data_IF_749833916224
#
_entry.id   IF_749833916224
#
_cell.length_a   1.000
_cell.length_b   1.000
_cell.length_c   1.000
_cell.angle_alpha   90.00
_cell.angle_beta   90.00
_cell.angle_gamma   90.00
#
_symmetry.space_group_name_H-M   'P 1'
#
loop_
_entity.id
_entity.type
_entity.pdbx_description
1 polymer ?
#
# COMPACT_ATOMS: atom_id res chain seq x y z
N UNK A 1 -1.80 25.10 -24.99
CA UNK A 1 -2.41 25.17 -24.04
C UNK A 1 -2.06 26.23 -22.57
N UNK A 2 -2.97 26.64 -22.03
CA UNK A 2 -2.55 27.64 -20.95
C UNK A 2 -1.61 26.71 -19.50
N UNK A 3 -0.68 27.19 -19.25
CA UNK A 3 -0.08 26.78 -17.97
C UNK A 3 -0.73 26.10 -17.01
N UNK A 4 -1.91 26.80 -16.74
CA UNK A 4 -3.10 26.04 -15.81
C UNK A 4 -3.75 24.82 -16.07
N UNK A 5 -3.93 24.94 -17.34
CA UNK A 5 -4.40 23.62 -17.62
C UNK A 5 -3.67 22.07 -17.55
N UNK A 6 -2.19 22.08 -17.94
CA UNK A 6 -1.64 21.66 -17.80
C UNK A 6 -1.78 20.87 -16.20
N UNK A 7 -1.58 22.02 -15.49
CA UNK A 7 -1.42 21.45 -13.77
C UNK A 7 -2.53 21.20 -13.14
N UNK A 8 -3.80 21.47 -13.66
CA UNK A 8 -5.24 20.84 -13.67
C UNK A 8 -5.21 19.55 -13.95
N UNK A 9 -4.69 19.35 -15.05
CA UNK A 9 -4.82 18.15 -15.61
C UNK A 9 -3.49 16.74 -15.14
N UNK A 10 -2.63 17.33 -14.93
CA UNK A 10 -1.93 16.77 -13.74
C UNK A 10 -2.14 16.34 -12.58
N UNK A 11 -3.07 17.00 -11.63
CA UNK A 11 -3.64 17.02 -10.57
C UNK A 11 -4.64 16.17 -10.69
N UNK A 12 -5.48 16.06 -11.40
CA UNK A 12 -6.59 15.08 -11.77
C UNK A 12 -6.33 13.61 -12.09
N UNK A 13 -4.71 13.74 -12.73
CA UNK A 13 -4.77 12.48 -13.36
C UNK A 13 -3.59 11.67 -11.95
N UNK A 14 -3.14 12.60 -11.04
CA UNK A 14 -2.36 12.25 -10.01
C UNK A 14 -2.98 11.46 -9.14
N UNK A 15 -3.96 12.58 -8.66
CA UNK A 15 -5.38 12.18 -7.73
C UNK A 15 -6.37 10.88 -8.21
N UNK A 16 -6.53 10.73 -9.41
CA UNK A 16 -7.23 8.91 -9.70
C UNK A 16 -6.31 7.86 -9.87
N UNK A 17 -5.31 8.59 -9.83
CA UNK A 17 -3.88 7.16 -10.08
C UNK A 17 -4.33 6.85 -8.43
N UNK A 18 -3.88 7.71 -7.54
CA UNK A 18 -3.69 7.52 -6.17
C UNK A 18 -5.38 6.96 -5.72
N UNK A 19 -6.22 7.07 -6.01
CA UNK A 19 -7.41 6.26 -5.59
C UNK A 19 -7.39 4.92 -5.82
N UNK A 20 -7.05 4.80 -7.55
CA UNK A 20 -6.79 4.20 -7.95
C UNK A 20 -6.02 2.54 -7.55
N UNK A 21 -4.49 2.98 -6.77
CA UNK A 21 -3.77 2.48 -6.59
C UNK A 21 -4.46 2.28 -4.76
N UNK A 22 -5.32 3.02 -4.45
CA UNK A 22 -5.98 2.51 -3.15
C UNK A 22 -6.22 1.19 -2.98
N UNK A 23 -7.45 1.53 -4.31
CA UNK A 23 -8.04 0.86 -4.53
C UNK A 23 -7.97 -0.81 -4.92
N UNK A 24 -6.78 -0.57 -5.54
CA UNK A 24 -5.81 -1.84 -6.07
C UNK A 24 -4.84 -2.81 -5.02
N UNK A 25 -4.41 -2.24 -4.16
CA UNK A 25 -3.72 -2.32 -2.93
C UNK A 25 -4.57 -2.99 -2.18
N UNK A 26 -5.75 -2.48 -1.96
CA UNK A 26 -6.85 -3.33 -1.11
C UNK A 26 -7.26 -4.41 -1.69
N UNK A 27 -7.37 -4.58 -2.65
CA UNK A 27 -8.08 -5.75 -3.47
C UNK A 27 -6.68 -6.83 -3.36
N UNK A 28 -5.71 -6.44 -3.72
CA UNK A 28 -4.16 -7.58 -3.68
C UNK A 28 -3.97 -7.81 -2.29
N UNK A 29 -4.17 -6.82 -1.11
CA UNK A 29 -4.12 -6.97 0.32
C UNK A 29 -5.08 -8.56 0.62
N UNK A 30 -6.20 -8.15 0.74
CA UNK A 30 -7.51 -8.90 1.16
C UNK A 30 -7.45 -10.34 0.04
N UNK A 31 -7.22 -10.23 -1.56
CA UNK A 31 -7.00 -11.06 -1.90
C UNK A 31 -5.47 -12.44 -1.55
N UNK A 32 -4.45 -11.71 -1.05
CA UNK A 32 -3.34 -12.38 -0.59
C UNK A 32 -3.74 -13.33 0.90
N UNK A 33 -4.37 -12.51 1.56
CA UNK A 33 -5.01 -13.67 2.82
C UNK A 33 -6.16 -14.39 2.57
N UNK A 34 -6.78 -14.23 1.57
CA UNK A 34 -7.54 -15.18 0.85
C UNK A 34 -7.00 -16.50 0.61
N UNK A 35 -6.02 -16.45 -0.92
CA UNK A 35 -5.19 -17.39 -0.95
C UNK A 35 -4.44 -18.41 -0.40
N UNK A 36 -4.10 -17.39 0.57
CA UNK A 36 -2.66 -17.69 2.13
C UNK A 36 -3.63 -19.10 2.36
N UNK A 37 -5.13 -18.51 2.80
CA UNK A 37 -5.61 -19.40 3.55
C UNK A 37 -6.40 -20.68 2.97
N UNK A 38 -6.44 -20.84 1.89
CA UNK A 38 -6.52 -21.50 1.33
C UNK A 38 -5.42 -22.76 1.26
N UNK A 39 -4.61 -22.18 1.41
CA UNK A 39 -3.08 -22.84 0.76
C UNK A 39 -3.18 -23.60 2.27
N UNK A 40 -3.29 -23.11 3.41
CA UNK A 40 -3.28 -23.04 4.76
C UNK A 40 -3.84 -23.66 5.20
N UNK A 41 -4.98 -24.18 4.40
CA UNK A 41 -6.13 -24.99 5.00
C UNK A 41 -7.16 -24.24 6.00
N UNK A 42 -6.83 -22.93 6.52
CA UNK A 42 -7.77 -22.19 7.34
C UNK A 42 -8.97 -21.69 6.64
N UNK A 43 -9.99 -22.13 7.74
CA UNK A 43 -11.01 -22.12 7.89
C UNK A 43 -11.81 -20.28 7.46
N UNK A 44 -12.58 -20.34 6.58
CA UNK A 44 -12.35 -19.24 6.19
C UNK A 44 -14.00 -18.36 6.34
N UNK A 45 -14.55 -17.67 7.63
CA UNK A 45 -15.59 -17.55 8.57
C UNK A 45 -16.46 -16.55 7.16
N UNK A 46 -15.67 -15.35 6.60
CA UNK A 46 -16.02 -14.46 5.99
C UNK A 46 -15.11 -13.54 5.97
N UNK A 47 -15.38 -13.18 4.04
CA UNK A 47 -14.58 -12.39 3.41
C UNK A 47 -15.48 -11.05 3.39
N UNK A 48 -14.96 -9.97 3.39
CA UNK A 48 -15.58 -8.74 3.48
C UNK A 48 -14.38 -7.63 2.66
N UNK A 49 -14.65 -7.12 1.82
CA UNK A 49 -13.64 -6.05 1.03
C UNK A 49 -13.35 -5.38 1.81
N UNK A 50 -14.25 -4.51 2.77
CA UNK A 50 -13.87 -3.39 3.70
C UNK A 50 -15.12 -4.20 4.90
N UNK A 51 -14.96 -3.28 6.08
CA UNK A 51 -15.65 -4.08 7.30
C UNK A 51 -15.84 -2.40 8.01
N UNK A 52 -17.10 -1.89 7.98
CA UNK A 52 -17.00 -0.51 8.13
C UNK A 52 -17.22 0.09 10.15
N UNK A 53 -17.24 -1.72 10.61
CA UNK A 53 -16.91 -1.66 12.22
C UNK A 53 -15.35 -1.28 12.13
N UNK A 54 -14.63 -1.58 11.69
CA UNK A 54 -13.12 -1.32 11.68
C UNK A 54 -12.62 0.02 10.73
N UNK A 55 -13.68 0.81 10.00
CA UNK A 55 -12.74 1.49 8.41
C UNK A 55 -11.73 0.91 8.01
N UNK A 56 -11.53 -0.70 8.12
CA UNK A 56 -10.46 -0.92 7.13
C UNK A 56 -10.91 -2.30 6.62
N UNK A 57 -9.95 -3.07 5.42
CA UNK A 57 -10.45 -4.22 5.29
C UNK A 57 -10.46 -5.12 5.82
N UNK A 58 -11.30 -6.22 5.51
CA UNK A 58 -11.41 -7.50 6.67
C UNK A 58 -11.94 -9.01 6.04
N UNK A 59 -10.71 -9.56 6.11
CA UNK A 59 -10.67 -10.73 6.53
C UNK A 59 -10.97 -11.87 7.49
N UNK A 60 -11.85 -12.43 7.74
CA UNK A 60 -12.10 -13.35 8.83
C UNK A 60 -11.64 -14.64 8.81
N UNK A 61 -11.07 -15.10 9.24
CA UNK A 61 -10.61 -16.55 9.65
C UNK A 61 -11.63 -16.89 10.61
N UNK A 62 -12.33 -18.41 10.30
CA UNK A 62 -13.50 -18.76 11.41
C UNK A 62 -12.78 -19.60 12.38
N UNK A 63 -11.76 -19.65 12.61
CA UNK A 63 -11.44 -20.06 14.10
C UNK A 63 -10.53 -18.84 15.21
N UNK A 64 -11.37 -18.95 16.44
CA UNK A 64 -10.25 -18.10 17.39
C UNK A 64 -9.39 -18.74 18.33
N UNK A 65 -9.33 -20.02 17.52
CA UNK A 65 -7.41 -20.67 17.68
C UNK A 65 -6.42 -20.06 17.05
N UNK A 66 -5.80 -18.67 17.32
CA UNK A 66 -4.37 -18.99 16.83
C UNK A 66 -3.52 -20.21 16.49
N UNK A 67 -3.37 -20.63 15.74
CA UNK A 67 -2.75 -21.49 14.89
C UNK A 67 -1.51 -20.69 14.04
N UNK A 68 -0.84 -21.64 13.75
CA UNK A 68 0.42 -21.19 12.74
C UNK A 68 -0.41 -20.79 11.44
N UNK A 69 -1.25 -21.52 10.72
CA UNK A 69 -1.72 -20.92 9.72
C UNK A 69 -2.72 -20.08 9.86
N UNK A 70 -3.18 -19.81 10.67
CA UNK A 70 -4.11 -18.26 10.91
C UNK A 70 -2.74 -16.90 10.74
N UNK A 71 -1.64 -17.49 11.54
CA UNK A 71 -0.49 -16.18 11.84
C UNK A 71 -0.45 -15.99 10.62
N UNK A 72 -0.12 -16.75 9.34
CA UNK A 72 0.28 -17.01 8.11
C UNK A 72 -0.55 -16.32 7.42
N UNK A 73 -1.83 -16.42 7.20
CA UNK A 73 -2.64 -15.52 6.62
C UNK A 73 -2.39 -14.23 7.37
N UNK A 74 -2.64 -14.12 8.63
CA UNK A 74 -2.37 -12.59 8.65
C UNK A 74 -1.39 -11.82 8.55
N UNK A 75 -0.09 -12.34 8.28
CA UNK A 75 0.92 -11.75 7.46
C UNK A 75 0.66 -11.41 6.15
N UNK A 76 0.44 -12.43 5.41
CA UNK A 76 0.54 -12.81 4.15
C UNK A 76 -0.46 -11.11 3.48
N UNK A 77 -1.30 -10.70 3.97
CA UNK A 77 -2.07 -9.70 3.06
C UNK A 77 -1.16 -8.33 3.03
N UNK A 78 -0.54 -7.85 4.17
CA UNK A 78 0.37 -6.79 3.78
C UNK A 78 1.55 -7.05 3.57
N UNK A 79 2.13 -7.85 3.32
CA UNK A 79 3.72 -8.34 3.30
C UNK A 79 3.44 -9.06 1.88
N UNK A 80 2.21 -9.52 1.23
CA UNK A 80 2.39 -10.25 -0.28
C UNK A 80 2.50 -8.66 -0.77
N UNK A 81 1.33 -7.64 -0.90
CA UNK A 81 0.91 -6.62 -1.23
C UNK A 81 1.94 -5.65 -1.23
N UNK A 82 3.12 -5.11 -0.27
CA UNK A 82 4.11 -4.43 0.07
C UNK A 82 5.15 -5.09 -1.14
N UNK A 83 5.20 -6.32 -0.88
CA UNK A 83 6.25 -6.96 -2.07
C UNK A 83 6.30 -6.46 -3.45
N UNK A 84 4.90 -6.93 -3.79
CA UNK A 84 4.08 -6.75 -5.17
C UNK A 84 4.35 -5.32 -5.72
N UNK A 85 3.95 -4.62 -4.46
CA UNK A 85 4.31 -2.96 -5.23
C UNK A 85 5.94 -2.58 -5.21
N UNK A 86 6.45 -3.21 -3.86
CA UNK A 86 8.21 -2.80 -4.24
C UNK A 86 9.06 -3.61 -6.00
N UNK A 87 8.31 -4.67 -6.26
CA UNK A 87 8.57 -5.11 -7.24
C UNK A 87 8.42 -4.51 -8.43
N UNK A 88 7.52 -3.92 -8.22
CA UNK A 88 6.96 -3.24 -9.45
C UNK A 88 8.10 -2.45 -9.52
N UNK A 89 8.52 -1.17 -8.57
CA UNK A 89 9.24 -0.20 -8.58
C UNK A 89 10.65 -1.01 -9.20
N UNK A 90 11.06 -1.91 -8.67
CA UNK A 90 12.41 -2.65 -9.39
C UNK A 90 12.69 -3.03 -10.42
N UNK A 91 11.49 -3.49 -10.93
CA UNK A 91 11.17 -3.89 -12.35
C UNK A 91 10.90 -2.85 -13.69
N UNK A 92 10.14 -1.92 -12.90
CA UNK A 92 10.08 -0.36 -13.97
C UNK A 92 11.00 0.16 -13.63
N UNK A 93 12.19 0.40 -12.75
CA UNK A 93 12.72 1.90 -12.48
C UNK A 93 12.27 2.78 -13.84
N UNK A 94 13.27 2.02 -14.80
CA UNK A 94 13.29 2.61 -15.96
C UNK A 94 12.09 3.65 -16.24
N UNK A 95 10.91 2.94 -16.59
CA UNK A 95 9.78 3.56 -16.59
C UNK A 95 8.98 4.74 -15.66
N UNK A 96 9.33 4.97 -14.63
CA UNK A 96 9.17 5.63 -13.42
C UNK A 96 10.11 7.04 -13.48
N UNK A 97 10.98 7.01 -14.44
CA UNK A 97 11.82 8.06 -14.50
C UNK A 97 11.93 8.96 -15.85
N UNK A 98 10.37 8.35 -16.47
CA UNK A 98 10.27 9.87 -17.73
C UNK A 98 9.61 10.62 -17.38
N UNK A 99 8.49 10.93 -17.16
CA UNK A 99 7.72 11.88 -17.08
C UNK A 99 7.25 12.21 -15.25
N UNK A 100 6.73 13.60 -15.14
CA UNK A 100 6.85 14.01 -13.60
C UNK A 100 5.79 13.10 -13.04
N UNK A 101 4.70 13.08 -13.94
CA UNK A 101 3.43 11.48 -13.60
C UNK A 101 4.16 10.69 -12.71
N UNK A 102 4.50 9.73 -14.03
CA UNK A 102 5.26 8.36 -13.71
C UNK A 102 6.05 8.49 -12.49
N UNK A 103 6.85 9.41 -12.05
CA UNK A 103 7.53 9.42 -11.04
C UNK A 103 6.63 9.83 -9.63
N UNK A 104 5.60 10.50 -9.79
CA UNK A 104 4.67 10.48 -8.95
C UNK A 104 3.96 9.00 -8.33
N UNK A 105 3.45 8.53 -9.38
CA UNK A 105 2.73 7.22 -9.53
C UNK A 105 4.16 6.32 -8.70
N UNK A 106 5.31 5.96 -9.12
CA UNK A 106 5.76 5.55 -8.66
C UNK A 106 6.79 5.62 -6.96
N UNK A 107 6.73 7.21 -6.67
CA UNK A 107 6.41 7.78 -5.26
C UNK A 107 5.68 7.22 -4.48
N UNK A 108 4.42 7.43 -4.93
CA UNK A 108 3.05 6.25 -4.68
C UNK A 108 3.33 4.84 -4.03
N UNK A 109 3.33 4.53 -4.92
CA UNK A 109 3.87 2.67 -4.66
C UNK A 109 4.89 2.58 -4.29
N UNK A 110 5.51 3.32 -3.55
CA UNK A 110 6.93 3.11 -2.97
C UNK A 110 6.46 3.40 -1.19
N UNK A 111 5.55 4.40 -1.18
CA UNK A 111 5.43 5.06 0.45
C UNK A 111 4.25 3.56 0.86
N UNK A 112 2.99 3.32 -0.46
CA UNK A 112 2.31 2.14 -0.05
C UNK A 112 2.53 1.06 0.24
N UNK A 113 3.99 0.44 -0.58
CA UNK A 113 4.62 -0.43 -0.52
C UNK A 113 5.28 -0.89 1.01
N UNK A 114 5.86 -0.03 1.55
CA UNK A 114 6.39 0.32 2.41
C UNK A 114 5.60 0.37 3.98
N UNK A 115 4.23 0.90 3.85
CA UNK A 115 2.69 1.26 4.28
C UNK A 115 3.00 -0.43 4.57
N UNK A 116 2.17 -1.17 3.93
CA UNK A 116 1.62 -2.58 3.28
C UNK A 116 2.63 -3.59 4.21
N UNK A 117 4.37 -3.46 4.01
CA UNK A 117 5.00 -4.58 4.79
C UNK A 117 5.17 -4.18 6.17
N UNK A 118 4.57 -3.03 6.51
CA UNK A 118 4.26 -3.18 8.17
C UNK A 118 3.29 -3.07 8.78
N UNK A 119 2.39 -3.18 7.65
CA UNK A 119 0.55 -3.44 8.22
C UNK A 119 0.76 -5.27 8.28
N UNK A 120 1.62 -5.86 7.19
CA UNK A 120 1.68 -7.13 7.43
C UNK A 120 2.10 -7.77 8.25
N UNK A 121 3.28 -6.76 9.07
CA UNK A 121 3.97 -7.23 10.30
C UNK A 121 3.13 -7.13 11.46
N UNK A 122 2.32 -6.14 11.18
CA UNK A 122 1.55 -5.49 12.92
C UNK A 122 0.42 -6.54 12.70
N UNK A 123 -0.23 -7.02 11.62
CA UNK A 123 -1.28 -7.99 11.67
C UNK A 123 -0.84 -9.01 12.15
N UNK A 124 0.31 -9.95 11.55
CA UNK A 124 1.10 -11.12 12.04
C UNK A 124 1.96 -11.24 13.38
N UNK A 125 2.21 -10.14 13.71
CA UNK A 125 3.19 -10.24 15.12
C UNK A 125 2.17 -9.74 16.34
N UNK A 126 1.26 -8.50 16.02
CA UNK A 126 0.75 -7.45 16.51
C UNK A 126 -0.54 -7.36 16.65
N UNK A 127 -1.23 -8.43 16.21
CA UNK A 127 -2.86 -8.64 16.12
C UNK A 127 -3.41 -7.61 16.53
N UNK A 128 -3.80 -7.90 17.84
CA UNK A 128 -4.79 -7.02 19.01
C UNK A 128 -4.30 -5.63 19.13
N UNK A 129 -3.21 -5.37 18.64
CA UNK A 129 -2.54 -4.01 18.88
C UNK A 129 -2.92 -3.59 17.49
N UNK A 130 -3.12 -4.21 16.21
CA UNK A 130 -3.74 -3.87 15.17
C UNK A 130 -4.99 -3.73 15.34
N UNK A 131 -5.44 -4.43 15.70
CA UNK A 131 -7.45 -4.56 15.74
C UNK A 131 -7.93 -3.62 16.40
N UNK A 132 -6.97 -3.65 18.24
CA UNK A 132 -7.87 -2.75 18.86
C UNK A 132 -7.53 -1.28 18.23
N UNK A 133 -6.56 -1.07 17.84
CA UNK A 133 -6.68 0.31 17.37
C UNK A 133 -7.12 0.34 16.30
N UNK A 134 -7.63 0.33 15.13
CA UNK A 134 -7.61 0.12 13.84
C UNK A 134 -8.83 1.29 13.88
N UNK A 135 -9.54 1.56 14.45
CA UNK A 135 -10.00 2.58 14.29
C UNK A 135 -9.56 3.68 14.99
N UNK A 136 -8.96 4.26 15.70
CA UNK A 136 -7.86 5.37 15.73
C UNK A 136 -6.74 5.95 14.73
N UNK A 137 -6.78 6.63 13.95
CA UNK A 137 -5.78 7.18 13.05
C UNK A 137 -4.52 7.92 13.60
N UNK A 138 -4.55 8.14 15.45
CA UNK A 138 -3.39 8.56 16.33
C UNK A 138 -2.81 7.44 16.74
N UNK A 139 -3.62 6.09 16.53
CA UNK A 139 -2.61 4.91 17.40
C UNK A 139 -1.12 4.33 17.22
N UNK A 140 -0.25 4.19 18.17
CA UNK A 140 1.05 3.57 17.74
C UNK A 140 0.81 2.51 16.62
N UNK A 141 -0.13 1.78 16.01
CA UNK A 141 -0.31 0.96 14.93
C UNK A 141 0.04 1.62 13.77
N UNK A 142 -0.90 2.99 13.59
CA UNK A 142 -0.72 4.12 12.63
C UNK A 142 0.32 5.04 12.66
N UNK A 143 0.71 4.91 13.51
CA UNK A 143 2.40 5.94 13.80
C UNK A 143 3.54 4.61 13.15
N UNK A 144 3.71 3.85 13.42
CA UNK A 144 4.90 2.93 12.90
C UNK A 144 4.24 2.95 11.37
N UNK A 145 3.06 2.35 10.86
CA UNK A 145 2.72 2.51 9.87
C UNK A 145 3.60 4.06 8.68
N UNK A 146 2.56 5.29 9.63
CA UNK A 146 2.97 6.54 8.90
C UNK A 146 4.96 6.38 8.86
N UNK A 147 5.80 6.31 9.71
CA UNK A 147 7.39 5.92 9.79
C UNK A 147 7.50 5.10 8.50
N UNK A 148 7.12 4.18 8.54
CA UNK A 148 7.61 3.34 7.33
C UNK A 148 6.92 3.87 5.97
N UNK A 149 5.48 4.41 5.63
CA UNK A 149 5.42 5.35 4.64
C UNK A 149 6.47 5.86 4.09
N UNK A 150 6.73 6.89 5.69
CA UNK A 150 7.76 8.04 5.21
C UNK A 150 9.40 7.58 4.95
N UNK A 151 9.51 6.40 5.09
CA UNK A 151 10.72 5.69 4.95
C UNK A 151 10.53 5.50 3.76
N UNK A 152 9.91 4.90 2.57
CA UNK A 152 9.42 4.54 1.80
C UNK A 152 9.45 5.89 0.53
N UNK A 153 9.16 6.67 1.35
CA UNK A 153 9.01 7.95 0.49
C UNK A 153 10.52 8.56 0.08
N UNK A 154 10.81 8.75 1.59
CA UNK A 154 13.02 8.84 1.55
C UNK A 154 13.40 7.97 0.59
N UNK A 155 13.45 6.82 0.64
CA UNK A 155 13.99 5.38 0.06
C UNK A 155 14.05 6.07 -1.43
N UNK A 156 12.52 5.91 -1.75
CA UNK A 156 12.25 6.29 -3.21
C UNK A 156 13.18 7.59 -4.05
N UNK A 157 12.88 8.80 -3.01
CA UNK A 157 13.57 10.06 -3.38
C UNK A 157 15.04 9.75 -3.58
N UNK A 158 15.57 9.21 -2.94
CA UNK A 158 17.44 9.00 -2.90
C UNK A 158 17.00 7.83 -4.10
N UNK A 159 16.56 6.88 -4.38
CA UNK A 159 17.04 5.85 -5.23
C UNK A 159 16.32 6.37 -6.99
N UNK A 160 15.87 7.44 -7.47
CA UNK A 160 15.06 7.74 -7.92
C UNK A 160 15.56 9.37 -8.20
N UNK A 161 16.53 9.65 -8.16
CA UNK A 161 17.09 11.07 -8.82
C UNK A 161 16.47 11.80 -10.02
N UNK A 162 16.36 12.69 -9.78
CA UNK A 162 16.05 13.57 -11.55
C UNK A 162 14.68 14.01 -11.43
N UNK A 163 14.24 13.83 -10.43
CA UNK A 163 12.77 14.89 -10.57
C UNK A 163 12.79 16.02 -11.09
N UNK A 164 14.54 17.09 -10.24
CA UNK A 164 14.18 18.41 -10.61
C UNK A 164 14.36 18.79 -12.11
N UNK A 165 14.78 17.22 -13.11
CA UNK A 165 15.15 17.69 -14.58
C UNK A 165 13.71 17.24 -15.04
N UNK A 166 12.78 16.45 -14.46
CA UNK A 166 11.35 16.09 -14.94
C UNK A 166 10.54 17.25 -14.29
N UNK A 167 10.35 17.96 -13.67
CA UNK A 167 9.63 19.68 -13.13
C UNK A 167 9.92 20.60 -14.56
N UNK A 168 11.58 20.71 -14.75
CA UNK A 168 11.97 21.86 -15.28
C UNK A 168 11.35 21.60 -16.82
N UNK A 169 11.24 20.32 -17.38
CA UNK A 169 11.24 20.12 -18.32
C UNK A 169 9.27 20.48 -18.81
N UNK A 170 8.54 19.50 -17.58
CA UNK A 170 7.07 19.51 -17.60
C UNK A 170 6.98 21.99 -17.83
N UNK A 171 7.55 22.30 -16.90
CA UNK A 171 7.19 24.00 -16.65
C UNK A 171 7.68 24.60 -17.78
N UNK A 172 8.17 23.87 -18.86
CA UNK A 172 8.84 24.57 -20.31
C UNK A 172 7.92 23.92 -21.58
N UNK A 173 6.97 23.37 -21.06
CA UNK A 173 5.73 23.20 -22.50
C UNK A 173 4.66 23.67 -21.81
#
# INVERSE_FOLDING_TARGET
MTKYRVWILFLAKSSSSLLALLGVTVVIHEFAHFITAVIMQVPIASFAWFDPRYFAPAFFSGSEEYTLGAKVVSYSGGLVTGLVLLLILVFKRKWFRVSLYRWFLGFYIATFGCWQVCQGILEGAFHDMYIADATNIFSLSYFIGYAFAFLGMISYWLLMPGVKGLIAKEGNN
#
